data_IF_262242485384
#
_entry.id   IF_262242485384
#
_cell.length_a   1.000
_cell.length_b   1.000
_cell.length_c   1.000
_cell.angle_alpha   90.00
_cell.angle_beta   90.00
_cell.angle_gamma   90.00
#
_symmetry.space_group_name_H-M   'P 1'
#
loop_
_entity.id
_entity.type
_entity.pdbx_description
1 polymer ?
#
# COMPACT_ATOMS: atom_id res chain seq x y z
N UNK A 1 -2.97 -9.65 -12.08
CA UNK A 1 -2.49 -10.64 -10.29
C UNK A 1 -3.13 -9.63 -9.28
N UNK A 2 -2.87 -8.25 -9.37
CA UNK A 2 -3.50 -7.54 -8.54
C UNK A 2 -5.14 -7.47 -7.75
N UNK A 3 -6.06 -7.85 -8.29
CA UNK A 3 -7.04 -7.30 -7.60
C UNK A 3 -7.83 -8.74 -6.80
N UNK A 4 -7.53 -9.88 -7.05
CA UNK A 4 -8.15 -10.94 -6.51
C UNK A 4 -7.03 -11.08 -4.91
N UNK A 5 -5.85 -10.59 -5.42
CA UNK A 5 -4.78 -10.92 -4.00
C UNK A 5 -5.39 -10.28 -3.24
N UNK A 6 -5.76 -8.54 -3.63
CA UNK A 6 -5.61 -7.73 -2.73
C UNK A 6 -7.11 -7.99 -2.14
N UNK A 7 -8.43 -8.02 -2.73
CA UNK A 7 -9.33 -8.61 -2.49
C UNK A 7 -9.28 -9.38 -1.38
N UNK A 8 -9.12 -10.74 -1.42
CA UNK A 8 -8.40 -11.90 -0.55
C UNK A 8 -8.09 -11.52 0.65
N UNK A 9 -7.16 -10.37 0.50
CA UNK A 9 -6.57 -9.89 2.21
C UNK A 9 -7.32 -8.99 2.63
N UNK A 10 -8.21 -8.04 1.98
CA UNK A 10 -8.99 -6.60 2.34
C UNK A 10 -10.03 -8.17 3.05
N UNK A 11 -10.33 -8.61 2.33
CA UNK A 11 -11.52 -9.54 3.13
C UNK A 11 -10.98 -9.93 4.18
N UNK A 12 -9.78 -10.71 4.73
CA UNK A 12 -9.46 -10.55 5.85
C UNK A 12 -9.08 -10.15 6.92
N UNK A 13 -8.50 -8.85 6.38
CA UNK A 13 -8.70 -8.02 7.73
C UNK A 13 -9.70 -7.05 7.85
N UNK A 14 -11.00 -6.96 6.97
CA UNK A 14 -12.73 -6.94 6.93
C UNK A 14 -13.02 -7.40 7.98
N UNK A 15 -12.63 -8.53 8.19
CA UNK A 15 -13.61 -9.81 8.72
C UNK A 15 -13.17 -9.78 10.50
N UNK A 16 -11.80 -9.33 10.39
CA UNK A 16 -11.16 -9.40 11.97
C UNK A 16 -11.95 -8.17 12.71
N UNK A 17 -12.13 -7.20 12.12
CA UNK A 17 -12.88 -6.08 12.80
C UNK A 17 -14.70 -6.23 12.77
N UNK A 18 -14.96 -7.54 12.23
CA UNK A 18 -16.18 -7.88 12.72
C UNK A 18 -16.33 -9.83 13.22
N UNK A 19 -15.59 -9.87 14.01
CA UNK A 19 -16.11 -10.76 15.07
C UNK A 19 -16.34 -12.32 14.89
N UNK A 20 -15.62 -12.65 13.90
CA UNK A 20 -15.92 -13.90 13.33
C UNK A 20 -14.62 -14.91 13.32
N UNK A 21 -14.88 -16.15 13.26
CA UNK A 21 -14.06 -17.30 12.97
C UNK A 21 -12.91 -17.73 13.65
N UNK A 22 -11.99 -18.32 14.36
CA UNK A 22 -10.32 -18.34 14.92
C UNK A 22 -9.61 -18.98 13.90
N UNK A 23 -9.93 -19.53 12.69
CA UNK A 23 -9.04 -20.01 11.79
C UNK A 23 -9.16 -18.76 10.63
N UNK A 24 -9.61 -17.93 11.18
CA UNK A 24 -9.50 -16.46 10.31
C UNK A 24 -8.25 -15.31 10.93
N UNK A 25 -8.36 -15.39 12.04
CA UNK A 25 -7.57 -14.94 13.04
C UNK A 25 -6.07 -15.64 12.66
N UNK A 26 -6.21 -16.54 12.77
CA UNK A 26 -5.04 -17.42 12.78
C UNK A 26 -3.82 -17.07 11.40
N UNK A 27 -4.25 -16.64 10.39
CA UNK A 27 -3.32 -16.30 9.00
C UNK A 27 -3.43 -15.04 9.15
N UNK A 28 -3.56 -13.98 10.10
CA UNK A 28 -3.18 -12.39 10.55
C UNK A 28 -1.94 -12.68 11.86
N UNK A 29 -0.89 -11.95 11.49
CA UNK A 29 0.58 -12.13 12.38
C UNK A 29 0.48 -10.51 12.22
N UNK A 30 1.05 -10.68 13.24
CA UNK A 30 1.75 -9.09 14.01
C UNK A 30 3.52 -9.08 14.05
N UNK A 31 3.67 -7.64 13.53
CA UNK A 31 5.36 -8.49 13.90
C UNK A 31 5.88 -6.31 13.42
N UNK A 32 6.94 -5.81 13.57
CA UNK A 32 7.06 -4.50 14.07
C UNK A 32 6.15 -3.50 14.17
N UNK A 33 5.18 -4.04 14.64
CA UNK A 33 3.61 -2.41 15.10
C UNK A 33 2.59 -2.92 13.83
N UNK A 34 3.19 -3.63 13.28
CA UNK A 34 1.85 -3.86 11.78
C UNK A 34 1.21 -5.73 11.55
N UNK A 35 -0.12 -5.49 11.26
CA UNK A 35 -0.56 -6.69 11.20
C UNK A 35 -0.43 -6.88 9.40
N UNK A 36 -0.25 -8.13 8.98
CA UNK A 36 0.50 -8.76 7.67
C UNK A 36 -0.14 -9.98 7.79
N UNK A 37 -0.44 -9.97 6.74
CA UNK A 37 -0.90 -12.11 5.80
C UNK A 37 -0.20 -11.94 5.18
N UNK A 38 0.28 -13.44 5.54
CA UNK A 38 1.74 -14.02 4.75
C UNK A 38 1.20 -15.19 3.60
N UNK A 39 1.41 -15.04 2.36
CA UNK A 39 0.88 -15.54 1.34
C UNK A 39 1.51 -16.43 0.35
N UNK A 40 2.05 -17.58 0.39
CA UNK A 40 3.32 -18.35 -0.72
C UNK A 40 3.13 -18.53 -1.87
N UNK A 41 1.86 -18.36 -2.42
CA UNK A 41 1.19 -18.82 -3.71
C UNK A 41 0.35 -17.79 -4.11
N UNK A 42 0.34 -17.80 -5.64
CA UNK A 42 -0.86 -16.83 -6.49
C UNK A 42 -2.63 -17.90 -6.34
N UNK A 43 -3.26 -16.70 -6.70
CA UNK A 43 -4.59 -17.57 -6.83
C UNK A 43 -4.81 -18.91 -7.63
N UNK A 44 -3.63 -19.10 -8.26
CA UNK A 44 -3.76 -20.42 -9.68
C UNK A 44 -2.66 -21.38 -9.34
N UNK A 45 -2.25 -21.08 -7.54
CA UNK A 45 -1.16 -22.21 -6.59
C UNK A 45 -0.12 -21.76 -7.37
N UNK A 46 0.65 -21.19 -8.17
CA UNK A 46 1.85 -20.85 -8.47
C UNK A 46 2.61 -20.12 -7.60
N UNK A 47 3.86 -20.43 -7.40
CA UNK A 47 4.98 -19.79 -6.66
C UNK A 47 5.26 -18.51 -7.55
N UNK A 48 5.57 -17.85 -6.42
CA UNK A 48 6.43 -16.09 -6.91
C UNK A 48 7.35 -16.02 -7.51
N UNK A 49 7.60 -15.51 -8.25
CA UNK A 49 9.23 -15.50 -8.58
C UNK A 49 9.86 -13.85 -8.53
N UNK A 50 10.91 -14.03 -7.66
CA UNK A 50 11.66 -12.63 -7.31
C UNK A 50 11.51 -11.51 -8.44
N UNK A 51 12.48 -12.37 -9.67
CA UNK A 51 13.10 -11.03 -10.73
C UNK A 51 11.30 -10.54 -10.93
N UNK A 52 10.56 -11.46 -11.50
CA UNK A 52 9.16 -10.96 -11.80
C UNK A 52 8.35 -9.79 -11.31
N UNK A 53 8.64 -9.85 -9.52
CA UNK A 53 8.14 -9.05 -8.25
C UNK A 53 9.15 -7.98 -8.39
N UNK A 54 10.33 -8.08 -8.65
CA UNK A 54 11.49 -6.69 -8.78
C UNK A 54 11.05 -5.43 -9.70
N UNK A 55 10.46 -6.16 -11.37
CA UNK A 55 10.35 -5.56 -12.57
C UNK A 55 8.92 -5.13 -12.32
N UNK A 56 7.87 -6.13 -11.72
CA UNK A 56 6.52 -4.98 -11.42
C UNK A 56 6.83 -4.13 -10.57
N UNK A 57 7.59 -4.00 -9.21
CA UNK A 57 7.97 -3.37 -8.42
C UNK A 57 8.30 -1.76 -8.97
N UNK A 58 9.21 -2.07 -9.94
CA UNK A 58 10.12 -0.65 -10.86
C UNK A 58 8.94 0.00 -11.51
N UNK A 59 7.74 -0.55 -11.90
CA UNK A 59 6.77 -0.22 -12.64
C UNK A 59 5.58 0.64 -12.14
N UNK A 60 6.00 0.47 -10.72
CA UNK A 60 4.53 1.06 -9.40
C UNK A 60 5.23 2.44 -10.09
N UNK A 61 3.96 3.45 -9.93
CA UNK A 61 3.83 4.27 -9.08
C UNK A 61 3.08 4.66 -7.70
N UNK A 62 2.91 5.71 -7.15
CA UNK A 62 1.75 6.11 -6.01
C UNK A 62 1.90 7.51 -6.39
N UNK A 63 0.05 7.89 -6.15
CA UNK A 63 -0.46 8.72 -5.88
C UNK A 63 -0.52 9.46 -4.53
N UNK A 64 0.10 10.16 -3.79
CA UNK A 64 0.35 10.51 -2.70
C UNK A 64 -0.34 11.61 -2.77
N UNK A 65 -1.54 11.66 -1.74
CA UNK A 65 -2.39 12.57 -1.68
C UNK A 65 -2.19 13.26 -0.32
N UNK A 66 -1.68 14.44 -0.08
CA UNK A 66 -1.34 14.96 1.00
C UNK A 66 -2.01 16.53 1.41
N UNK A 67 -2.92 16.15 2.81
CA UNK A 67 -3.82 17.59 3.35
C UNK A 67 -2.94 18.29 3.98
N UNK A 68 -3.10 19.93 3.66
CA UNK A 68 -2.10 21.14 4.40
C UNK A 68 -3.10 21.68 4.07
N UNK A 69 -2.40 23.10 5.84
CA UNK A 69 -2.97 24.10 5.78
C UNK A 69 -2.29 24.96 5.00
N UNK A 70 -3.06 25.72 4.33
CA UNK A 70 -2.03 26.65 3.26
C UNK A 70 -2.65 28.33 2.90
N UNK A 71 -2.27 29.08 3.93
CA UNK A 71 -2.85 30.38 3.67
C UNK A 71 -4.45 29.96 4.21
N UNK A 72 -4.59 29.62 5.39
CA UNK A 72 -5.67 29.43 5.97
C UNK A 72 -6.59 28.38 5.47
N UNK A 73 -6.45 28.09 4.63
CA UNK A 73 -7.44 26.98 3.66
C UNK A 73 -6.90 26.08 3.88
N UNK A 74 -7.88 24.88 4.45
CA UNK A 74 -7.61 23.03 4.04
C UNK A 74 -6.60 22.77 2.19
N UNK A 75 -6.09 22.74 1.60
CA UNK A 75 -5.64 21.72 0.39
C UNK A 75 -5.36 20.75 0.31
N UNK A 76 -5.22 20.04 -1.01
CA UNK A 76 -4.81 18.81 -1.58
C UNK A 76 -4.07 18.76 -2.46
N UNK A 77 -2.73 18.64 -1.81
CA UNK A 77 -1.57 18.29 -2.81
C UNK A 77 -1.80 16.99 -3.23
N UNK A 78 -1.37 16.72 -4.49
CA UNK A 78 -0.89 15.53 -4.94
C UNK A 78 0.39 14.69 -5.81
N UNK A 79 0.76 14.17 -5.33
CA UNK A 79 2.50 13.76 -5.54
C UNK A 79 2.55 12.37 -6.27
N UNK A 80 3.07 12.69 -7.48
CA UNK A 80 3.45 11.09 -8.16
C UNK A 80 4.58 10.72 -7.73
N UNK A 81 5.07 9.66 -6.54
CA UNK A 81 5.91 9.01 -5.83
C UNK A 81 6.42 7.55 -6.89
N UNK A 82 7.48 7.80 -7.88
CA UNK A 82 8.04 6.57 -7.80
C UNK A 82 8.42 5.25 -7.01
N UNK A 83 8.11 4.13 -7.19
CA UNK A 83 8.52 3.13 -5.85
C UNK A 83 9.56 3.06 -4.98
N UNK A 84 10.68 3.27 -5.72
CA UNK A 84 12.12 3.30 -5.59
C UNK A 84 12.37 4.47 -4.39
N UNK A 85 11.36 6.02 -4.64
CA UNK A 85 11.47 7.37 -3.98
C UNK A 85 10.47 7.15 -2.80
N UNK A 86 9.23 6.01 -2.61
CA UNK A 86 8.22 6.03 -2.07
C UNK A 86 9.02 6.11 -0.38
N UNK A 87 9.82 5.07 0.41
CA UNK A 87 10.27 5.66 1.35
C UNK A 87 10.94 6.83 1.69
N UNK A 88 11.48 7.16 0.53
CA UNK A 88 12.58 8.79 1.28
C UNK A 88 11.34 9.47 1.41
N UNK A 89 10.38 9.39 0.35
CA UNK A 89 8.93 10.50 0.37
C UNK A 89 8.39 10.07 1.94
N UNK A 90 7.91 9.24 2.77
CA UNK A 90 7.69 9.07 3.99
C UNK A 90 8.36 9.44 4.49
N UNK A 91 10.05 9.18 4.91
CA UNK A 91 10.50 9.64 5.97
C UNK A 91 10.90 11.51 5.78
N UNK A 92 10.80 11.54 4.62
CA UNK A 92 10.59 13.51 4.67
C UNK A 92 9.43 13.78 5.90
N UNK A 93 8.43 13.15 5.76
CA UNK A 93 7.42 13.53 7.00
C UNK A 93 8.02 13.43 7.97
N UNK A 94 8.39 12.40 8.29
CA UNK A 94 9.06 11.84 9.94
C UNK A 94 10.11 13.08 10.13
N UNK A 95 11.10 13.14 9.07
CA UNK A 95 11.94 14.57 9.34
C UNK A 95 11.26 16.03 9.58
N UNK A 96 10.61 16.08 8.93
CA UNK A 96 9.08 17.72 9.03
C UNK A 96 10.34 18.41 7.57
N UNK A 97 11.11 17.56 6.72
CA UNK A 97 11.36 18.02 5.52
C UNK A 97 9.37 18.27 4.66
N UNK A 98 8.81 17.89 4.43
CA UNK A 98 7.24 18.20 4.07
C UNK A 98 6.56 18.05 5.25
N UNK A 99 5.43 18.65 5.06
CA UNK A 99 4.32 19.24 6.16
C UNK A 99 2.67 18.72 5.85
N UNK A 100 1.96 18.09 6.93
CA UNK A 100 0.64 17.54 6.39
C UNK A 100 0.26 16.27 6.67
N UNK A 101 -0.76 16.08 6.29
CA UNK A 101 -1.17 14.64 6.68
C UNK A 101 -1.46 13.72 5.01
N UNK A 102 -0.91 12.85 5.28
CA UNK A 102 -1.06 11.98 3.66
C UNK A 102 -2.40 11.13 4.17
N UNK A 103 -3.47 10.78 3.15
CA UNK A 103 -4.77 10.62 3.97
C UNK A 103 -5.58 9.62 2.60
N UNK A 104 -4.46 9.38 1.56
CA UNK A 104 -4.79 8.37 0.51
C UNK A 104 -3.04 8.08 -0.32
N UNK A 105 -3.14 7.12 -1.28
CA UNK A 105 -2.10 5.95 -1.57
C UNK A 105 -2.60 5.28 -2.20
N UNK A 106 -2.69 5.99 -3.33
CA UNK A 106 -3.28 4.74 -4.80
C UNK A 106 -1.89 4.86 -6.02
N UNK A 107 -1.51 3.25 -6.01
CA UNK A 107 -1.15 2.72 -6.55
C UNK A 107 -1.26 2.80 -8.19
N UNK A 108 -0.84 3.24 -9.08
CA UNK A 108 -1.02 3.26 -10.53
C UNK A 108 0.05 2.94 -11.40
N UNK A 109 0.12 2.33 -12.60
CA UNK A 109 0.95 2.43 -14.03
C UNK A 109 1.32 3.80 -14.74
N UNK A 110 2.10 4.11 -14.84
CA UNK A 110 2.54 5.46 -16.17
C UNK A 110 2.08 4.38 -17.46
N UNK A 111 2.53 3.41 -17.89
CA UNK A 111 2.31 2.81 -19.02
C UNK A 111 0.61 2.55 -19.46
N UNK A 112 -0.10 2.32 -18.55
CA UNK A 112 -1.51 2.51 -18.38
C UNK A 112 -2.45 3.61 -18.86
N UNK A 113 -1.72 4.90 -18.87
CA UNK A 113 -2.09 6.20 -18.98
C UNK A 113 -1.83 6.70 -20.37
N UNK A 114 -0.80 5.56 -20.77
CA UNK A 114 -0.54 6.31 -22.50
C UNK A 114 -1.86 5.17 -23.49
#
# INVERSE_FOLDING_TARGET
>A
MSDEINKKVIDIFSKHNKNISTETKEKIKYYAGFSYVRIDKDHNGNKFNSEHLIKYAEKCHYIVRVMREYKGETVLYNYDVPNNALFKFMKSFEENTLDGTIIEIDKYFPEDLA
#
